data_IF_566847469271
#
_entry.id   IF_566847469271
#
_cell.length_a   1.000
_cell.length_b   1.000
_cell.length_c   1.000
_cell.angle_alpha   90.00
_cell.angle_beta   90.00
_cell.angle_gamma   90.00
#
_symmetry.space_group_name_H-M   'P 1'
#
loop_
_entity.id
_entity.type
_entity.pdbx_description
1 polymer ?
#
# COMPACT_ATOMS: atom_id res chain seq x y z
N UNK A 1 -20.18 -11.19 -18.99
CA UNK A 1 -20.87 -10.17 -19.58
C UNK A 1 -21.79 -9.60 -18.94
N UNK A 2 -21.05 -8.41 -18.38
CA UNK A 2 -22.58 -8.02 -17.67
C UNK A 2 -23.92 -6.94 -18.15
N UNK A 3 -25.03 -7.39 -17.82
CA UNK A 3 -25.92 -6.30 -18.38
C UNK A 3 -25.89 -5.30 -17.45
N UNK A 4 -25.51 -3.96 -18.12
CA UNK A 4 -25.87 -2.80 -17.30
C UNK A 4 -26.91 -2.13 -17.68
N UNK A 5 -27.36 -1.89 -16.56
CA UNK A 5 -28.52 -0.97 -16.53
C UNK A 5 -28.71 0.34 -16.84
N UNK A 6 -27.83 0.94 -17.03
CA UNK A 6 -27.79 2.43 -17.75
C UNK A 6 -27.43 2.71 -18.76
N UNK A 7 -28.67 3.94 -19.23
CA UNK A 7 -28.32 4.26 -21.04
C UNK A 7 -26.87 4.03 -21.86
N UNK A 8 -26.30 4.48 -20.89
CA UNK A 8 -24.70 4.90 -21.34
C UNK A 8 -23.38 3.85 -21.21
N UNK A 9 -24.05 2.28 -20.82
CA UNK A 9 -23.65 1.33 -20.64
C UNK A 9 -24.06 0.04 -21.14
N UNK A 10 -24.24 -0.31 -22.36
CA UNK A 10 -25.59 -0.62 -22.82
C UNK A 10 -24.64 -2.61 -22.93
N UNK A 11 -25.54 -3.06 -22.98
CA UNK A 11 -25.45 -4.83 -23.15
C UNK A 11 -23.93 -5.09 -24.56
N UNK A 12 -22.73 -6.00 -23.93
CA UNK A 12 -22.19 -6.32 -25.20
C UNK A 12 -20.68 -6.03 -24.44
N UNK A 13 -19.68 -6.33 -25.11
CA UNK A 13 -18.31 -6.98 -25.05
C UNK A 13 -17.59 -5.27 -25.12
N UNK A 14 -17.21 -4.83 -24.52
CA UNK A 14 -16.94 -3.16 -24.22
C UNK A 14 -15.72 -3.13 -24.61
N UNK A 15 -14.50 -3.90 -24.30
CA UNK A 15 -12.84 -4.24 -24.74
C UNK A 15 -12.89 -5.96 -25.18
N UNK A 16 -12.69 -6.06 -26.40
CA UNK A 16 -11.97 -6.91 -26.71
C UNK A 16 -10.24 -7.03 -27.45
N UNK A 17 -9.42 -7.42 -26.82
CA UNK A 17 -8.03 -7.49 -27.15
C UNK A 17 -6.90 -7.87 -26.44
N UNK A 18 -6.23 -7.91 -27.40
CA UNK A 18 -4.50 -9.23 -26.39
C UNK A 18 -3.66 -8.17 -26.47
N UNK A 19 -2.89 -8.16 -25.29
CA UNK A 19 -1.08 -7.63 -25.64
C UNK A 19 -0.26 -8.50 -25.41
N UNK A 20 0.97 -7.99 -26.08
CA UNK A 20 2.44 -9.21 -25.60
C UNK A 20 2.76 -8.04 -24.69
N UNK A 21 3.54 -8.32 -23.84
CA UNK A 21 4.23 -7.64 -23.03
C UNK A 21 5.87 -8.10 -22.77
N UNK A 22 6.51 -7.37 -23.23
CA UNK A 22 8.04 -8.11 -22.98
C UNK A 22 8.64 -6.94 -22.38
N UNK A 23 9.63 -7.40 -21.64
CA UNK A 23 10.91 -6.95 -20.46
C UNK A 23 12.24 -7.27 -20.58
N UNK A 24 12.76 -6.21 -21.16
CA UNK A 24 14.12 -6.73 -21.40
C UNK A 24 15.11 -5.30 -20.24
N UNK A 25 15.63 -6.44 -19.03
CA UNK A 25 16.57 -5.56 -18.07
C UNK A 25 18.04 -6.04 -17.88
N UNK A 26 18.20 -5.11 -17.44
CA UNK A 26 20.48 -5.02 -17.16
C UNK A 26 20.23 -4.67 -15.70
N UNK A 27 21.30 -5.44 -15.21
CA UNK A 27 21.33 -4.84 -13.60
C UNK A 27 22.35 -4.79 -13.15
N UNK A 28 22.88 -4.25 -11.80
CA UNK A 28 24.32 -4.36 -11.28
C UNK A 28 23.81 -4.50 -9.69
N UNK A 29 24.99 -5.37 -8.60
CA UNK A 29 24.56 -4.95 -7.38
C UNK A 29 25.98 -5.07 -7.28
N UNK A 30 26.59 -3.76 -5.58
CA UNK A 30 27.61 -3.50 -5.65
C UNK A 30 27.18 -3.94 -3.42
N UNK A 31 28.14 -4.52 -2.95
CA UNK A 31 28.61 -4.41 -1.48
C UNK A 31 29.76 -4.67 -0.96
N UNK A 32 30.46 -3.63 -0.54
CA UNK A 32 31.85 -3.39 -0.41
C UNK A 32 31.73 -2.74 1.16
N UNK A 33 32.80 -3.76 1.90
CA UNK A 33 33.14 -3.08 3.38
C UNK A 33 34.35 -2.14 2.95
N UNK A 34 33.43 -0.99 4.03
CA UNK A 34 34.97 0.46 3.66
C UNK A 34 36.07 -0.20 4.68
N UNK A 35 35.36 -0.39 5.79
CA UNK A 35 36.38 -1.19 7.05
C UNK A 35 35.14 -1.99 8.08
N UNK A 36 36.15 -2.58 9.13
CA UNK A 36 35.10 -3.32 9.70
C UNK A 36 33.77 -2.90 10.57
N UNK A 37 33.77 -1.80 9.97
CA UNK A 37 32.47 -0.87 10.73
C UNK A 37 31.31 -0.26 9.97
N UNK A 38 32.19 -0.06 8.27
CA UNK A 38 31.60 0.85 7.60
C UNK A 38 31.25 -0.03 6.27
N UNK A 39 29.47 0.14 5.37
CA UNK A 39 29.36 -1.30 5.07
C UNK A 39 28.72 0.10 3.68
N UNK A 40 29.01 -0.02 2.10
CA UNK A 40 28.54 0.42 1.23
C UNK A 40 27.94 -0.45 0.07
N UNK A 41 25.98 -0.01 0.06
CA UNK A 41 25.59 -1.00 -1.11
C UNK A 41 25.10 0.07 -1.99
N UNK A 42 25.46 -0.34 -2.93
CA UNK A 42 24.70 -0.12 -4.40
C UNK A 42 24.28 -0.88 -5.19
N UNK A 43 22.88 -0.32 -5.75
CA UNK A 43 22.22 -0.93 -7.17
C UNK A 43 21.75 -0.37 -8.08
N UNK A 44 21.84 -0.44 -9.43
CA UNK A 44 21.25 0.08 -10.50
C UNK A 44 20.37 -1.06 -11.36
N UNK A 45 19.20 -0.85 -12.36
CA UNK A 45 18.61 -1.56 -13.15
C UNK A 45 18.06 -0.62 -13.93
N UNK A 46 18.60 -0.99 -15.56
CA UNK A 46 18.10 -0.19 -16.66
C UNK A 46 16.79 -1.21 -17.16
N UNK A 47 15.69 -0.91 -17.70
CA UNK A 47 14.63 -1.82 -18.03
C UNK A 47 14.28 -1.04 -19.32
N UNK A 48 13.29 -2.18 -20.42
CA UNK A 48 12.66 -1.41 -21.61
C UNK A 48 11.70 -2.64 -21.15
N UNK A 49 10.31 -1.89 -21.14
CA UNK A 49 9.01 -2.71 -21.23
C UNK A 49 8.34 -2.15 -22.51
N UNK A 50 8.00 -3.01 -23.09
CA UNK A 50 7.18 -3.05 -24.14
C UNK A 50 5.96 -4.06 -24.50
N UNK A 51 5.10 -3.27 -25.09
CA UNK A 51 3.83 -3.49 -25.31
C UNK A 51 3.11 -3.35 -26.61
N UNK A 52 2.88 -4.08 -27.21
CA UNK A 52 2.09 -4.60 -28.35
C UNK A 52 0.88 -4.82 -28.09
N UNK A 53 -0.08 -4.04 -28.35
CA UNK A 53 -1.48 -4.08 -28.17
C UNK A 53 -2.09 -4.54 -29.41
N UNK A 54 -3.13 -5.45 -29.41
CA UNK A 54 -3.90 -5.53 -30.07
C UNK A 54 -5.37 -5.51 -30.33
N UNK A 55 -5.96 -4.37 -30.81
CA UNK A 55 -7.52 -4.48 -30.58
C UNK A 55 -8.24 -5.10 -31.89
N UNK A 56 -8.94 -6.53 -30.98
CA UNK A 56 -9.49 -7.58 -31.55
C UNK A 56 -11.25 -7.03 -32.65
N UNK A 57 -11.35 -5.41 -32.38
CA UNK A 57 -12.54 -5.15 -32.77
C UNK A 57 -12.17 -4.10 -33.33
N UNK A 58 -13.53 -3.05 -34.17
CA UNK A 58 -13.01 -1.72 -34.43
C UNK A 58 -12.68 -0.71 -33.38
N UNK A 59 -12.06 -0.29 -34.09
CA UNK A 59 -11.62 1.22 -32.84
C UNK A 59 -12.83 2.42 -32.43
N UNK A 60 -12.76 2.76 -31.84
CA UNK A 60 -14.00 3.38 -31.65
C UNK A 60 -14.83 3.35 -30.79
N UNK A 61 -15.83 4.41 -30.48
CA UNK A 61 -16.41 4.46 -29.28
C UNK A 61 -17.21 2.53 -29.20
N UNK A 62 -17.39 2.08 -27.84
CA UNK A 62 -17.25 0.63 -27.91
C UNK A 62 -18.53 0.25 -27.62
N UNK A 63 -19.91 1.50 -27.89
CA UNK A 63 -21.58 1.08 -28.08
C UNK A 63 -22.12 1.00 -29.12
N UNK A 64 -23.19 0.38 -29.36
CA UNK A 64 -24.02 0.15 -30.43
C UNK A 64 -23.88 1.85 -31.56
N UNK A 65 -24.16 2.29 -32.74
CA UNK A 65 -24.13 3.54 -33.61
C UNK A 65 -25.46 4.03 -33.01
N UNK A 66 -26.58 3.20 -32.51
CA UNK A 66 -27.98 4.03 -32.13
C UNK A 66 -27.46 4.07 -30.35
N UNK A 67 -26.79 4.35 -29.38
CA UNK A 67 -26.39 4.73 -28.49
C UNK A 67 -26.08 6.49 -28.33
N UNK A 68 -27.36 6.80 -27.45
CA UNK A 68 -27.20 8.14 -27.06
C UNK A 68 -25.90 8.97 -26.84
N UNK A 69 -25.15 8.13 -26.04
CA UNK A 69 -23.76 8.42 -25.56
C UNK A 69 -23.02 7.56 -25.04
N UNK A 70 -21.88 7.21 -25.36
CA UNK A 70 -20.94 5.76 -24.96
C UNK A 70 -19.73 6.30 -24.13
N UNK A 71 -20.00 5.55 -22.69
CA UNK A 71 -18.83 5.71 -21.69
C UNK A 71 -17.31 5.40 -22.36
N UNK A 72 -17.27 4.15 -22.85
CA UNK A 72 -16.11 3.54 -23.38
C UNK A 72 -15.59 4.01 -24.92
N UNK A 73 -14.13 3.50 -25.00
CA UNK A 73 -13.64 4.24 -26.21
C UNK A 73 -12.24 2.97 -26.54
N UNK A 74 -12.58 2.17 -27.15
CA UNK A 74 -11.17 1.52 -28.21
C UNK A 74 -10.28 2.30 -28.71
N UNK A 75 -8.99 1.81 -28.35
CA UNK A 75 -7.99 3.02 -28.90
C UNK A 75 -7.82 1.88 -30.37
N UNK A 76 -6.80 2.17 -31.46
CA UNK A 76 -6.42 1.35 -32.53
C UNK A 76 -5.44 0.53 -32.07
N UNK A 77 -4.77 -0.36 -32.53
CA UNK A 77 -4.01 -1.30 -32.37
C UNK A 77 -2.82 -0.23 -32.39
N UNK A 78 -1.62 -0.61 -31.49
CA UNK A 78 -0.73 0.23 -31.24
C UNK A 78 0.62 0.05 -30.16
N UNK A 79 1.79 0.24 -30.47
CA UNK A 79 3.10 -0.33 -29.75
C UNK A 79 3.46 0.76 -29.05
N UNK A 80 3.70 0.42 -27.42
CA UNK A 80 3.86 1.27 -26.48
C UNK A 80 5.74 0.92 -25.80
N UNK A 81 6.48 1.57 -25.60
CA UNK A 81 7.90 1.29 -25.10
C UNK A 81 8.01 2.25 -24.10
N UNK A 82 8.46 1.96 -22.85
CA UNK A 82 8.54 3.03 -21.58
C UNK A 82 10.12 1.73 -21.22
N UNK A 83 11.13 2.96 -20.85
CA UNK A 83 12.62 3.09 -20.83
C UNK A 83 12.63 3.69 -19.45
N UNK A 84 13.24 2.91 -18.53
CA UNK A 84 13.33 3.34 -16.70
C UNK A 84 14.40 2.79 -16.47
N UNK A 85 14.50 3.68 -15.11
CA UNK A 85 15.76 2.62 -14.00
C UNK A 85 15.52 3.10 -12.96
N UNK A 86 15.43 2.16 -11.89
CA UNK A 86 16.15 2.08 -10.62
C UNK A 86 17.25 2.00 -10.07
N UNK A 87 17.37 2.44 -8.74
CA UNK A 87 18.99 2.30 -8.33
C UNK A 87 18.54 2.59 -6.69
N UNK A 88 19.71 2.40 -5.92
CA UNK A 88 19.84 2.71 -4.54
C UNK A 88 21.14 2.72 -4.61
N UNK A 89 21.30 3.56 -3.57
CA UNK A 89 22.79 3.80 -2.49
C UNK A 89 22.74 3.57 -1.11
N UNK A 90 23.31 3.10 -0.15
CA UNK A 90 23.27 2.91 1.11
C UNK A 90 24.38 3.04 1.82
N UNK A 91 24.87 3.71 2.86
CA UNK A 91 26.09 3.87 3.90
C UNK A 91 25.24 2.73 5.58
N UNK A 92 26.26 2.30 5.71
CA UNK A 92 25.64 2.05 7.01
C UNK A 92 26.88 1.53 7.99
N UNK A 93 26.68 2.28 9.14
CA UNK A 93 27.69 2.13 10.11
C UNK A 93 26.91 0.75 11.03
N UNK A 94 27.89 0.14 11.54
CA UNK A 94 27.75 -1.49 12.40
C UNK A 94 28.40 -0.98 13.73
N UNK A 95 27.89 -1.22 14.77
CA UNK A 95 28.56 -1.22 16.10
C UNK A 95 28.16 -2.58 16.76
N UNK A 96 29.01 -2.98 17.76
CA UNK A 96 28.62 -4.53 18.40
C UNK A 96 26.85 -4.92 18.44
N UNK A 97 26.01 -3.97 18.76
CA UNK A 97 24.55 -3.87 19.12
C UNK A 97 23.84 -2.66 17.82
N UNK A 98 24.33 -1.93 17.39
CA UNK A 98 23.54 -1.17 16.30
C UNK A 98 24.07 -0.66 15.10
N UNK A 99 22.96 -0.53 14.38
CA UNK A 99 23.11 -0.28 13.49
C UNK A 99 22.69 1.23 12.59
N UNK A 100 23.26 2.29 11.99
CA UNK A 100 22.98 3.40 11.68
C UNK A 100 22.63 3.12 10.27
N UNK A 101 22.06 3.64 9.28
CA UNK A 101 21.97 3.73 8.03
C UNK A 101 21.66 4.83 7.31
N UNK A 102 21.98 5.12 5.92
CA UNK A 102 21.31 5.95 5.22
C UNK A 102 20.74 5.43 4.03
N UNK A 103 20.30 5.97 3.09
CA UNK A 103 20.12 5.35 1.73
C UNK A 103 18.71 6.46 0.57
N UNK A 104 19.31 6.59 -0.35
CA UNK A 104 19.31 6.96 -1.19
C UNK A 104 18.34 5.93 -2.42
N UNK A 105 17.15 6.22 -2.82
CA UNK A 105 16.57 4.77 -4.14
C UNK A 105 15.92 5.75 -4.71
N UNK A 106 15.70 5.29 -6.09
CA UNK A 106 14.60 5.70 -7.13
C UNK A 106 14.38 4.21 -7.58
N UNK A 107 12.49 4.46 -7.78
CA UNK A 107 12.08 3.20 -8.47
C UNK A 107 11.28 4.27 -9.87
N UNK A 108 10.43 2.96 -10.34
CA UNK A 108 9.58 3.16 -10.92
C UNK A 108 8.56 2.50 -11.28
N UNK A 109 7.28 3.21 -12.16
CA UNK A 109 6.36 1.85 -12.31
C UNK A 109 5.74 2.45 -13.49
N UNK A 110 5.95 1.76 -15.04
CA UNK A 110 5.55 1.68 -16.08
C UNK A 110 3.90 1.66 -16.14
N UNK A 111 3.21 2.31 -16.89
CA UNK A 111 1.53 2.50 -17.31
C UNK A 111 1.46 0.89 -17.25
N UNK A 112 0.19 0.66 -16.61
CA UNK A 112 -0.27 -0.92 -16.81
C UNK A 112 -1.49 -0.51 -17.99
N UNK A 113 -1.33 -1.77 -18.84
CA UNK A 113 -2.16 -1.92 -19.66
C UNK A 113 -3.70 -1.62 -19.98
N UNK A 114 -4.38 -1.38 -18.25
CA UNK A 114 -6.04 -0.81 -18.31
C UNK A 114 -5.69 0.21 -18.34
N UNK A 115 -4.33 1.15 -18.00
CA UNK A 115 -4.11 2.85 -18.26
C UNK A 115 -4.22 3.27 -19.34
N UNK A 116 -3.68 2.54 -20.30
CA UNK A 116 -2.71 2.47 -21.64
C UNK A 116 -4.28 2.44 -22.60
N UNK A 117 -5.37 1.23 -22.30
CA UNK A 117 -5.94 0.66 -23.36
C UNK A 117 -7.54 0.84 -23.17
N UNK A 118 -7.91 1.19 -21.84
CA UNK A 118 -9.15 0.88 -21.61
C UNK A 118 -9.73 2.52 -21.18
N UNK A 119 -10.31 2.94 -22.30
CA UNK A 119 -9.97 4.43 -22.50
C UNK A 119 -11.55 5.22 -22.09
N UNK A 120 -11.86 6.04 -22.18
CA UNK A 120 -13.24 6.31 -21.40
C UNK A 120 -13.23 7.54 -23.33
N UNK A 121 -14.89 7.76 -23.46
CA UNK A 121 -15.21 8.27 -24.72
C UNK A 121 -14.90 9.84 -24.52
N UNK A 122 -14.01 9.74 -25.29
CA UNK A 122 -13.13 11.42 -25.86
C UNK A 122 -11.47 11.37 -25.34
N UNK A 123 -11.31 10.44 -25.13
CA UNK A 123 -10.05 9.97 -25.17
C UNK A 123 -9.71 9.14 -26.41
N UNK A 124 -8.67 9.42 -27.30
CA UNK A 124 -8.92 8.58 -28.19
C UNK A 124 -7.17 7.75 -28.08
N UNK A 125 -6.57 8.37 -26.68
CA UNK A 125 -5.02 7.50 -26.74
C UNK A 125 -4.67 8.34 -25.50
N UNK A 126 -4.47 7.13 -24.77
CA UNK A 126 -3.71 7.24 -23.46
C UNK A 126 -1.93 7.79 -23.45
N UNK A 127 -1.47 8.94 -24.06
CA UNK A 127 0.03 9.45 -23.52
C UNK A 127 0.26 9.36 -22.24
N UNK A 128 1.13 8.37 -21.57
CA UNK A 128 0.83 8.84 -20.51
C UNK A 128 2.34 8.10 -19.93
N UNK A 129 2.91 8.68 -19.06
CA UNK A 129 4.86 8.51 -19.04
C UNK A 129 4.50 6.93 -17.66
N UNK A 130 5.76 6.79 -17.48
CA UNK A 130 6.28 5.94 -16.20
C UNK A 130 5.97 6.80 -15.05
N UNK A 131 6.06 6.60 -14.29
CA UNK A 131 5.66 7.31 -12.62
C UNK A 131 7.02 6.59 -11.83
N UNK A 132 7.39 7.76 -11.01
CA UNK A 132 8.67 7.79 -10.60
C UNK A 132 8.78 8.23 -9.56
N UNK A 133 9.32 6.95 -8.37
CA UNK A 133 9.38 7.65 -7.17
C UNK A 133 11.12 7.52 -6.58
N UNK A 134 11.35 8.74 -6.01
CA UNK A 134 12.65 9.30 -5.50
C UNK A 134 13.02 9.23 -3.68
N UNK A 135 13.09 8.44 -3.10
CA UNK A 135 13.55 8.27 -1.59
C UNK A 135 14.23 8.65 -0.77
N UNK A 136 14.90 9.43 0.25
CA UNK A 136 15.83 9.41 1.28
C UNK A 136 15.19 8.77 2.93
N UNK A 137 16.16 7.95 2.98
CA UNK A 137 15.58 7.56 4.50
C UNK A 137 17.04 7.61 5.27
N UNK A 138 16.81 7.50 6.58
CA UNK A 138 17.68 7.45 7.77
C UNK A 138 17.51 6.43 8.50
N UNK A 139 18.15 5.51 9.45
CA UNK A 139 17.47 4.96 10.03
C UNK A 139 18.85 4.55 11.44
N UNK A 140 18.12 3.71 12.34
CA UNK A 140 18.91 3.30 13.31
C UNK A 140 17.87 2.07 13.41
N UNK A 141 19.03 0.75 13.92
CA UNK A 141 18.33 -0.17 14.43
C UNK A 141 19.68 -1.20 14.84
N UNK A 142 18.71 -1.44 16.18
CA UNK A 142 19.68 -2.68 16.87
C UNK A 142 18.88 -3.89 18.16
N UNK A 143 19.96 -4.30 18.83
CA UNK A 143 19.96 -5.53 19.49
C UNK A 143 19.90 -5.53 20.97
N UNK A 144 19.69 -5.26 21.41
CA UNK A 144 20.64 -5.09 23.37
C UNK A 144 19.72 -6.11 24.34
N UNK A 145 20.32 -7.11 24.53
CA UNK A 145 20.20 -8.39 25.49
C UNK A 145 18.68 -8.89 25.02
N UNK A 146 17.57 -8.19 25.76
CA UNK A 146 15.77 -8.22 25.49
C UNK A 146 15.45 -6.99 25.35
N UNK A 147 16.21 -6.11 24.77
CA UNK A 147 16.14 -5.06 24.05
C UNK A 147 15.77 -4.53 22.47
N UNK A 148 15.25 -5.09 21.33
CA UNK A 148 15.26 -4.66 19.86
C UNK A 148 14.54 -3.29 19.69
N UNK A 149 15.18 -2.83 18.43
CA UNK A 149 14.33 -1.41 18.10
C UNK A 149 14.82 -1.03 16.79
N UNK A 150 13.80 -0.74 15.73
CA UNK A 150 14.00 -0.21 14.63
C UNK A 150 13.09 0.91 14.40
N UNK A 151 14.00 2.32 13.65
CA UNK A 151 13.47 3.36 14.10
C UNK A 151 13.96 4.11 12.41
N UNK A 152 13.00 4.81 11.73
CA UNK A 152 13.48 4.91 10.46
C UNK A 152 12.66 6.44 10.23
N UNK A 153 13.27 7.28 9.73
CA UNK A 153 12.72 8.34 9.12
C UNK A 153 12.49 8.21 7.47
N UNK A 154 11.66 8.81 6.63
CA UNK A 154 11.78 8.79 5.16
C UNK A 154 11.48 10.03 4.89
N UNK A 155 11.84 10.68 3.69
CA UNK A 155 11.06 11.25 2.89
C UNK A 155 10.91 10.76 0.83
N UNK A 156 9.73 10.63 0.36
CA UNK A 156 9.76 10.35 -0.73
C UNK A 156 8.82 11.55 -1.55
N UNK A 157 9.56 11.55 -2.69
CA UNK A 157 8.73 12.48 -3.64
C UNK A 157 8.30 11.34 -5.35
N UNK A 158 7.09 11.25 -5.58
CA UNK A 158 6.67 10.45 -6.42
C UNK A 158 6.39 11.30 -7.77
N UNK A 159 6.54 11.51 -9.09
CA UNK A 159 6.02 12.26 -9.69
C UNK A 159 5.55 11.21 -10.94
N UNK A 160 4.85 12.15 -11.88
CA UNK A 160 4.14 11.43 -13.33
C UNK A 160 3.46 10.23 -12.50
N UNK A 161 2.79 10.82 -11.17
CA UNK A 161 1.47 10.08 -10.55
C UNK A 161 0.57 9.86 -11.77
N UNK A 162 -0.37 8.33 -12.40
CA UNK A 162 -0.84 7.83 -13.41
C UNK A 162 -2.50 8.18 -12.34
N UNK A 163 -3.61 9.26 -12.88
CA UNK A 163 -4.41 9.37 -12.27
C UNK A 163 -5.95 8.72 -13.41
N UNK A 164 -7.18 9.47 -12.64
CA UNK A 164 -8.15 9.65 -13.45
C UNK A 164 -8.07 11.46 -13.54
N UNK A 165 -8.31 11.93 -14.80
CA UNK A 165 -9.08 13.60 -14.63
C UNK A 165 -10.49 13.66 -14.38
N UNK A 166 -10.71 14.97 -14.00
CA UNK A 166 -12.21 15.51 -14.36
C UNK A 166 -13.22 14.84 -15.41
N UNK A 167 -12.74 14.72 -16.58
CA UNK A 167 -13.25 13.80 -17.64
C UNK A 167 -13.29 12.42 -17.75
N UNK A 168 -12.53 12.10 -16.59
CA UNK A 168 -12.05 10.46 -16.70
C UNK A 168 -11.20 10.14 -17.41
N UNK A 169 -10.05 10.92 -18.24
CA UNK A 169 -9.32 10.64 -18.79
C UNK A 169 -8.00 9.58 -18.18
N UNK A 170 -7.45 8.53 -18.39
CA UNK A 170 -5.89 8.25 -18.01
C UNK A 170 -4.88 9.83 -18.37
N UNK A 171 -4.82 10.02 -17.31
CA UNK A 171 -3.44 11.25 -17.80
C UNK A 171 -2.19 10.86 -17.10
N UNK A 172 -0.87 11.23 -16.80
CA UNK A 172 -0.09 11.47 -16.31
C UNK A 172 0.71 12.98 -15.60
N UNK A 173 1.81 13.26 -15.06
CA UNK A 173 1.85 14.30 -14.42
C UNK A 173 1.79 14.99 -13.05
N UNK A 174 1.23 14.24 -12.20
CA UNK A 174 0.75 14.46 -10.74
C UNK A 174 1.96 14.20 -10.16
N UNK A 175 2.12 15.07 -8.98
CA UNK A 175 3.04 15.03 -7.79
C UNK A 175 2.67 14.74 -6.48
N UNK A 176 2.98 13.67 -5.70
CA UNK A 176 2.77 13.46 -4.30
C UNK A 176 4.25 13.29 -3.20
N UNK A 177 4.05 14.07 -2.17
CA UNK A 177 5.37 14.01 -1.38
C UNK A 177 4.39 13.20 -0.32
N UNK A 178 5.60 12.14 0.37
CA UNK A 178 5.42 11.58 1.40
C UNK A 178 6.70 11.42 2.01
N UNK A 179 6.10 11.96 3.58
CA UNK A 179 7.24 12.14 5.09
C UNK A 179 6.74 11.53 5.90
N UNK A 180 7.46 10.78 6.41
CA UNK A 180 7.41 9.92 7.97
C UNK A 180 8.44 9.39 8.59
N UNK A 181 7.87 9.13 9.89
CA UNK A 181 8.77 8.19 11.07
C UNK A 181 8.10 6.86 11.00
N UNK A 182 8.78 5.69 11.08
CA UNK A 182 7.96 4.13 11.28
C UNK A 182 9.57 3.51 12.20
N UNK A 183 8.07 2.89 13.48
CA UNK A 183 9.44 2.65 14.49
C UNK A 183 8.53 1.08 14.80
N UNK A 184 9.49 -0.05 15.28
CA UNK A 184 9.10 -0.85 15.77
C UNK A 184 10.02 -1.24 16.86
N UNK A 185 9.76 -1.86 18.00
CA UNK A 185 9.96 -2.01 19.45
C UNK A 185 9.92 -3.71 19.77
N UNK A 186 10.74 -4.32 20.37
CA UNK A 186 10.08 -5.36 20.63
C UNK A 186 11.54 -5.44 22.46
N UNK A 187 10.62 -5.48 23.17
CA UNK A 187 11.14 -5.74 25.03
C UNK A 187 10.57 -7.05 25.99
N UNK A 188 11.62 -7.62 25.71
CA UNK A 188 11.61 -8.36 26.64
C UNK A 188 11.73 -7.72 28.63
N UNK A 189 11.05 -7.62 29.13
CA UNK A 189 11.24 -7.08 30.32
C UNK A 189 11.31 -7.91 31.37
N UNK A 190 10.54 -9.15 30.96
CA UNK A 190 11.02 -10.14 32.67
C UNK A 190 11.07 -11.70 31.86
N UNK A 191 11.00 -12.85 32.63
CA UNK A 191 10.95 -14.24 31.47
C UNK A 191 10.01 -14.40 31.32
N UNK A 192 8.83 -13.94 31.72
CA UNK A 192 7.36 -13.92 31.41
C UNK A 192 6.52 -13.02 30.41
N UNK A 193 7.18 -12.22 30.65
CA UNK A 193 6.66 -11.14 29.63
C UNK A 193 7.43 -10.14 29.12
N UNK A 194 6.91 -9.80 27.97
CA UNK A 194 7.53 -8.94 27.00
C UNK A 194 6.36 -7.93 26.04
N UNK A 195 6.98 -6.84 25.59
CA UNK A 195 6.38 -5.85 25.09
C UNK A 195 6.77 -5.79 23.12
N UNK A 196 5.87 -5.79 22.42
CA UNK A 196 6.12 -5.57 21.03
C UNK A 196 5.29 -3.95 20.62
N UNK A 197 5.67 -3.21 20.16
CA UNK A 197 5.01 -2.12 19.27
C UNK A 197 5.62 -1.91 18.21
N UNK A 198 4.74 -1.31 17.29
CA UNK A 198 4.81 -0.98 16.17
C UNK A 198 4.27 0.34 15.59
N UNK A 199 4.93 1.37 15.35
CA UNK A 199 3.65 2.72 14.36
C UNK A 199 4.52 3.15 13.25
N UNK A 200 3.37 3.98 12.63
CA UNK A 200 4.12 4.77 11.40
C UNK A 200 3.41 6.46 12.04
N UNK A 201 3.98 7.19 11.65
CA UNK A 201 3.34 8.33 11.32
C UNK A 201 3.90 8.85 9.89
N UNK A 202 3.31 9.14 8.85
CA UNK A 202 3.24 10.26 7.85
C UNK A 202 2.42 11.19 7.09
N UNK A 203 2.89 11.72 6.70
CA UNK A 203 2.37 12.95 5.66
C UNK A 203 2.55 12.99 4.40
N UNK A 204 0.93 12.68 4.08
CA UNK A 204 1.20 12.12 2.36
C UNK A 204 0.42 13.75 1.93
N UNK A 205 1.00 14.25 1.01
CA UNK A 205 0.08 15.38 -0.04
C UNK A 205 0.40 14.87 -1.16
N UNK A 206 -0.81 15.98 -1.67
CA UNK A 206 -0.93 16.32 -3.21
C UNK A 206 0.29 17.30 -3.44
N UNK A 207 1.71 17.74 -4.54
CA UNK A 207 2.13 18.79 -4.40
C UNK A 207 2.21 19.25 -5.80
N UNK A 208 0.83 19.16 -6.52
CA UNK A 208 0.65 20.11 -7.83
C UNK A 208 -0.71 20.22 -8.12
N UNK A 209 -1.24 21.17 -8.65
CA UNK A 209 -2.24 21.62 -9.09
C UNK A 209 -3.27 20.54 -9.89
N UNK A 210 -3.74 19.48 -9.44
CA UNK A 210 -4.19 18.99 -10.49
C UNK A 210 -6.11 18.74 -10.60
N UNK A 211 -6.20 18.20 -11.21
CA UNK A 211 -8.16 18.31 -11.21
C UNK A 211 -8.27 15.92 -11.16
N UNK A 212 -8.31 15.57 -9.59
CA UNK A 212 -8.91 14.48 -10.21
C UNK A 212 -10.36 13.94 -10.47
N UNK A 213 -10.67 13.00 -10.66
CA UNK A 213 -12.08 12.77 -10.69
C UNK A 213 -12.34 12.79 -9.45
N UNK A 214 -13.69 13.64 -9.20
CA UNK A 214 -13.99 14.35 -7.80
C UNK A 214 -13.75 15.28 -7.46
N UNK A 215 -12.73 15.42 -7.95
CA UNK A 215 -12.32 17.06 -6.83
C UNK A 215 -12.71 18.46 -7.90
N UNK A 216 -12.96 19.64 -6.83
CA UNK A 216 -13.19 20.72 -7.27
C UNK A 216 -12.51 21.47 -6.81
N UNK A 217 -11.90 22.24 -7.62
CA UNK A 217 -10.53 23.04 -7.36
C UNK A 217 -9.53 22.10 -7.59
N UNK A 218 -8.49 23.49 -7.10
CA UNK A 218 -6.99 23.01 -6.32
C UNK A 218 -6.98 21.96 -5.81
N UNK A 219 -6.10 20.94 -5.49
CA UNK A 219 -6.47 19.88 -4.13
C UNK A 219 -4.75 19.88 -3.84
N UNK A 220 -3.34 20.85 -4.84
CA UNK A 220 -2.16 21.17 -4.33
C UNK A 220 -2.68 21.46 -2.23
N UNK A 221 -0.84 20.73 -1.95
CA UNK A 221 -1.45 20.76 -0.45
C UNK A 221 -2.18 20.00 0.28
N UNK A 222 -3.30 19.35 -0.55
CA UNK A 222 -4.55 18.48 0.37
C UNK A 222 -3.57 17.22 0.68
N UNK A 223 -3.90 16.72 1.91
CA UNK A 223 -3.79 15.30 2.52
C UNK A 223 -3.95 14.22 1.32
N UNK A 224 -3.41 13.58 1.02
CA UNK A 224 -4.28 12.39 0.27
C UNK A 224 -4.98 11.54 0.38
N UNK A 225 -6.52 11.44 0.39
CA UNK A 225 -7.40 10.61 1.02
C UNK A 225 -7.15 8.98 1.15
N UNK A 226 -7.95 8.95 2.26
CA UNK A 226 -7.55 6.77 2.32
C UNK A 226 -5.98 7.10 2.90
N UNK A 227 -5.69 7.62 3.11
CA UNK A 227 -4.30 7.80 4.14
C UNK A 227 -3.90 8.28 5.31
N UNK A 228 -4.29 7.72 6.30
CA UNK A 228 -4.20 7.81 7.95
C UNK A 228 -2.46 8.31 8.33
N UNK A 229 -2.70 8.94 9.63
CA UNK A 229 -1.90 9.88 9.27
C UNK A 229 -0.56 9.17 10.23
N UNK A 230 -1.36 8.54 11.21
CA UNK A 230 -0.59 7.49 11.89
C UNK A 230 -1.36 5.97 12.33
N UNK A 231 -0.68 5.01 12.62
CA UNK A 231 -1.34 3.69 12.59
C UNK A 231 -0.17 2.73 13.66
N UNK A 232 -0.87 2.23 14.29
CA UNK A 232 -0.20 0.62 14.87
C UNK A 232 -0.30 -0.24 16.00
N UNK A 233 0.05 -0.89 16.25
CA UNK A 233 -0.24 -1.72 17.37
C UNK A 233 0.87 -1.63 18.97
N UNK A 234 0.26 -2.01 20.06
CA UNK A 234 0.69 -2.50 21.08
C UNK A 234 0.62 -3.91 21.22
N UNK A 235 1.59 -4.74 21.88
CA UNK A 235 1.32 -6.11 22.07
C UNK A 235 1.67 -6.48 23.34
N UNK A 236 1.09 -6.90 24.43
CA UNK A 236 1.73 -7.12 25.40
C UNK A 236 1.50 -9.03 25.66
N UNK A 237 2.73 -9.47 25.68
CA UNK A 237 2.69 -11.12 25.60
C UNK A 237 3.04 -11.57 27.18
N UNK A 238 2.64 -12.62 27.53
CA UNK A 238 3.25 -13.30 28.68
C UNK A 238 3.59 -15.15 28.34
N UNK A 239 4.79 -15.05 28.67
CA UNK A 239 5.00 -16.45 28.28
C UNK A 239 5.29 -17.40 30.02
N UNK A 240 4.54 -18.10 30.16
CA UNK A 240 4.48 -19.06 31.52
C UNK A 240 5.39 -20.15 30.91
N UNK A 241 5.02 -20.76 30.13
CA UNK A 241 5.62 -22.12 29.32
C UNK A 241 7.10 -22.57 30.49
N UNK A 242 7.76 -21.50 30.85
CA UNK A 242 8.88 -21.85 31.48
C UNK A 242 9.23 -21.33 33.17
N UNK A 243 8.00 -21.45 33.61
CA UNK A 243 7.98 -20.98 35.19
C UNK A 243 6.65 -21.34 35.92
N UNK A 244 5.79 -22.00 34.59
CA UNK A 244 4.08 -22.20 35.07
C UNK A 244 3.81 -23.29 34.35
N UNK A 245 2.32 -22.69 34.18
CA UNK A 245 1.43 -23.83 33.12
C UNK A 245 1.81 -23.33 31.95
N UNK A 246 2.11 -24.49 30.91
CA UNK A 246 2.29 -23.96 29.29
C UNK A 246 1.54 -23.63 29.09
N UNK A 247 1.31 -21.91 29.38
CA UNK A 247 0.30 -21.18 28.65
C UNK A 247 1.24 -19.66 27.79
N UNK A 248 0.38 -19.13 26.75
CA UNK A 248 0.73 -18.25 26.27
C UNK A 248 -0.49 -17.37 26.22
N UNK A 249 -0.41 -15.99 26.11
CA UNK A 249 -0.70 -15.04 26.06
C UNK A 249 -0.44 -13.83 25.19
N UNK A 250 -1.32 -13.35 24.58
CA UNK A 250 -1.00 -11.67 23.86
C UNK A 250 -2.13 -10.88 23.30
N UNK A 251 -2.18 -9.99 24.46
CA UNK A 251 -3.19 -8.45 24.23
C UNK A 251 -2.88 -7.41 23.45
N UNK A 252 -3.38 -7.37 22.47
CA UNK A 252 -3.13 -6.02 21.23
C UNK A 252 -4.39 -5.57 20.89
N UNK A 253 -3.70 -4.01 21.36
CA UNK A 253 -4.18 -2.89 21.24
C UNK A 253 -3.66 -2.30 19.81
N UNK A 254 -4.29 -2.01 18.81
CA UNK A 254 -4.40 -1.63 17.50
C UNK A 254 -5.23 -0.51 17.12
N UNK A 255 -4.62 1.01 16.52
CA UNK A 255 -5.37 1.72 16.53
C UNK A 255 -5.12 2.25 14.63
N UNK A 256 -5.96 2.87 14.09
CA UNK A 256 -5.83 3.85 12.89
C UNK A 256 -6.38 5.01 13.19
N UNK A 257 -5.63 6.53 12.78
CA UNK A 257 -5.74 7.55 13.18
C UNK A 257 -7.09 7.88 12.07
N UNK A 258 -7.71 9.01 11.97
CA UNK A 258 -8.75 9.82 11.39
C UNK A 258 -7.71 9.91 9.84
N UNK A 259 -8.54 9.37 9.16
CA UNK A 259 -7.84 10.47 7.27
C UNK A 259 -9.21 11.28 6.98
N UNK A 260 -9.07 11.47 5.69
CA UNK A 260 -9.67 12.19 4.32
C UNK A 260 -10.49 10.92 3.54
N UNK A 261 -11.55 11.06 3.04
CA UNK A 261 -11.71 10.27 2.10
C UNK A 261 -12.40 10.65 1.15
N UNK A 262 -12.09 12.19 0.67
CA UNK A 262 -12.17 12.71 -0.67
C UNK A 262 -10.60 13.28 -1.26
N UNK A 263 -10.09 13.73 -2.33
CA UNK A 263 -9.03 14.63 -2.39
C UNK A 263 -9.66 15.88 -2.21
N UNK A 264 -10.50 16.87 -1.80
CA UNK A 264 -10.86 17.99 -1.28
C UNK A 264 -10.83 17.98 0.13
N UNK A 265 -10.36 16.87 0.70
CA UNK A 265 -10.57 16.65 2.31
C UNK A 265 -11.83 17.65 3.15
N UNK A 266 -12.84 17.29 2.60
CA UNK A 266 -14.42 17.76 3.01
C UNK A 266 -14.80 16.85 4.02
N UNK A 267 -14.73 15.24 3.28
CA UNK A 267 -15.17 14.46 4.29
C UNK A 267 -14.11 13.45 4.55
N UNK A 268 -14.29 13.24 6.57
CA UNK A 268 -13.39 12.75 7.52
C UNK A 268 -14.07 11.15 7.56
N UNK A 269 -12.74 10.38 8.08
CA UNK A 269 -13.20 8.76 8.77
C UNK A 269 -12.24 9.33 9.44
N UNK A 270 -13.32 8.79 11.01
CA UNK A 270 -12.80 9.37 12.34
C UNK A 270 -12.27 8.42 12.76
N UNK A 271 -11.34 7.50 11.86
CA UNK A 271 -10.41 5.92 12.54
C UNK A 271 -11.11 5.18 13.96
N UNK A 272 -10.13 4.32 14.10
CA UNK A 272 -11.02 3.45 15.01
C UNK A 272 -9.89 2.61 15.97
N UNK A 273 -10.19 2.30 16.89
CA UNK A 273 -9.30 1.19 18.18
C UNK A 273 -9.68 0.11 18.22
N UNK A 274 -8.74 -1.43 18.06
CA UNK A 274 -9.30 -2.34 18.17
C UNK A 274 -8.51 -2.97 19.53
N UNK A 275 -9.36 -4.12 20.52
CA UNK A 275 -8.88 -4.68 21.22
C UNK A 275 -8.70 -6.07 20.93
N UNK A 276 -7.82 -6.67 21.11
CA UNK A 276 -7.48 -8.48 20.87
C UNK A 276 -7.10 -9.62 21.85
N UNK A 277 -7.97 -10.46 21.76
CA UNK A 277 -6.63 -11.25 22.72
C UNK A 277 -6.69 -12.54 22.05
N UNK A 278 -5.62 -13.12 22.36
CA UNK A 278 -4.56 -14.54 21.99
C UNK A 278 -4.27 -15.46 22.99
N UNK A 279 -4.47 -16.66 23.07
CA UNK A 279 -4.17 -17.50 24.19
C UNK A 279 -3.82 -18.84 23.63
N UNK A 280 -2.89 -19.31 24.17
CA UNK A 280 -3.05 -20.70 23.81
C UNK A 280 -2.17 -21.39 25.24
N UNK A 281 -3.05 -22.58 25.61
CA UNK A 281 -2.97 -23.43 26.81
C UNK A 281 -2.32 -24.82 26.82
N UNK A 282 -1.44 -25.17 26.30
CA UNK A 282 -0.82 -26.88 26.65
C UNK A 282 -1.34 -27.22 28.07
N UNK A 283 -2.19 -27.85 27.83
CA UNK A 283 -3.21 -28.86 29.30
C UNK A 283 -2.44 -29.81 29.62
N UNK A 284 -2.26 -30.80 28.51
CA UNK A 284 -1.33 -31.47 28.75
C UNK A 284 -0.58 -31.73 27.42
N UNK A 285 0.98 -32.83 27.87
CA UNK A 285 1.69 -33.22 26.17
C UNK A 285 0.73 -33.03 25.01
N UNK A 286 -0.24 -33.77 25.10
CA UNK A 286 -1.39 -34.22 24.32
C UNK A 286 -2.57 -33.29 23.60
N UNK A 287 -2.24 -31.88 24.89
CA UNK A 287 -4.16 -31.52 24.26
C UNK A 287 -3.48 -29.87 24.52
N UNK A 288 -3.69 -28.97 23.53
CA UNK A 288 -3.81 -27.66 23.63
C UNK A 288 -5.03 -26.97 23.11
N UNK A 289 -5.53 -26.04 24.19
CA UNK A 289 -6.63 -25.42 24.01
C UNK A 289 -6.03 -23.59 23.36
N UNK A 290 -6.66 -23.35 22.54
CA UNK A 290 -6.80 -21.79 22.03
C UNK A 290 -8.12 -20.88 22.22
N UNK A 291 -7.67 -19.89 22.80
CA UNK A 291 -8.69 -19.15 22.56
C UNK A 291 -7.86 -17.73 21.54
N UNK A 292 -9.05 -17.44 20.66
CA UNK A 292 -8.57 -16.38 19.77
C UNK A 292 -9.88 -15.37 19.84
N UNK A 293 -9.89 -13.91 20.68
CA UNK A 293 -10.75 -12.64 20.79
C UNK A 293 -10.90 -11.74 19.87
N UNK A 294 -11.59 -11.58 18.82
CA UNK A 294 -11.20 -10.16 18.07
C UNK A 294 -11.91 -9.16 18.51
N UNK A 295 -11.99 -7.65 18.27
CA UNK A 295 -12.54 -6.67 18.63
C UNK A 295 -13.48 -6.73 20.09
N UNK A 296 -12.54 -7.20 21.64
CA UNK A 296 -13.45 -7.70 22.09
C UNK A 296 -14.07 -5.97 22.86
N UNK A 297 -14.03 -4.51 22.09
CA UNK A 297 -14.59 -3.49 22.56
C UNK A 297 -15.65 -3.66 21.89
N UNK A 298 -16.55 -4.56 20.93
CA UNK A 298 -16.82 -4.86 19.66
C UNK A 298 -17.41 -3.26 19.02
N UNK A 299 -16.46 -2.64 18.94
CA UNK A 299 -16.47 -1.53 18.02
C UNK A 299 -16.93 -1.44 16.57
N UNK A 300 -17.82 -0.81 16.34
CA UNK A 300 -18.12 -0.84 14.78
C UNK A 300 -17.14 -0.06 14.26
N UNK A 301 -16.50 -0.58 13.06
CA UNK A 301 -15.47 0.29 12.02
C UNK A 301 -15.28 -0.20 10.78
N UNK A 302 -14.53 0.34 10.15
CA UNK A 302 -14.77 0.75 8.90
C UNK A 302 -12.98 0.02 8.36
N UNK A 303 -12.82 -1.32 7.66
CA UNK A 303 -11.60 -1.58 6.97
C UNK A 303 -11.06 -0.74 6.09
N UNK A 304 -11.79 -0.17 5.40
CA UNK A 304 -11.57 0.94 4.48
C UNK A 304 -12.92 2.05 4.35
N UNK A 305 -12.72 3.12 4.04
CA UNK A 305 -13.68 4.37 3.94
C UNK A 305 -13.01 5.28 2.94
N UNK A 306 -14.32 6.02 2.13
CA UNK A 306 -14.18 6.70 1.09
C UNK A 306 -15.47 7.38 1.03
N UNK A 307 -15.25 8.40 0.23
CA UNK A 307 -16.14 9.56 -0.29
C UNK A 307 -16.48 8.85 -2.11
N UNK A 308 -17.59 8.76 -2.58
CA UNK A 308 -17.84 8.64 -3.95
C UNK A 308 -19.39 8.90 -3.87
N UNK A 309 -19.46 8.87 -5.45
CA UNK A 309 -21.20 9.60 -5.76
C UNK A 309 -21.53 10.65 -4.67
N UNK A 310 -21.46 11.38 -4.26
CA UNK A 310 -22.55 11.88 -3.03
C UNK A 310 -22.64 11.40 -1.55
N UNK A 311 -21.54 9.94 -1.44
CA UNK A 311 -22.08 8.97 -0.82
C UNK A 311 -20.74 8.74 0.64
N UNK A 312 -20.89 8.25 1.63
CA UNK A 312 -19.97 7.65 2.32
C UNK A 312 -20.02 6.39 2.14
N UNK A 313 -18.63 5.37 2.03
CA UNK A 313 -18.91 4.65 1.45
C UNK A 313 -17.90 3.50 2.68
N UNK A 314 -18.31 2.40 3.43
CA UNK A 314 -17.71 1.49 4.26
C UNK A 314 -17.34 0.41 3.84
N UNK A 315 -16.31 -0.47 3.66
CA UNK A 315 -16.33 -1.84 4.01
C UNK A 315 -15.95 -2.04 5.46
N UNK A 316 -16.99 -2.64 5.92
CA UNK A 316 -17.47 -2.90 7.43
C UNK A 316 -16.12 -4.00 7.59
N UNK A 317 -15.67 -3.73 8.92
CA UNK A 317 -14.96 -4.77 9.51
C UNK A 317 -15.81 -5.45 10.44
N UNK A 318 -14.38 -6.24 11.38
CA UNK A 318 -15.64 -7.55 11.73
C UNK A 318 -15.86 -7.53 13.14
N UNK A 319 -17.75 -8.09 13.38
CA UNK A 319 -17.56 -7.92 14.91
C UNK A 319 -16.93 -8.32 15.61
N UNK A 320 -17.17 -7.95 17.17
CA UNK A 320 -16.47 -8.92 18.24
C UNK A 320 -17.04 -10.29 17.91
N UNK A 321 -15.26 -11.34 17.60
CA UNK A 321 -15.84 -12.35 17.35
C UNK A 321 -14.85 -13.48 18.80
N UNK A 322 -15.32 -14.56 19.07
CA UNK A 322 -14.55 -15.55 20.02
C UNK A 322 -14.24 -16.81 19.17
N UNK A 323 -13.14 -16.91 18.87
CA UNK A 323 -12.89 -18.74 18.28
C UNK A 323 -12.05 -19.67 19.39
N UNK A 324 -12.82 -20.97 19.51
CA UNK A 324 -11.90 -21.51 20.74
C UNK A 324 -12.01 -22.72 19.58
N UNK A 325 -10.76 -23.48 20.29
CA UNK A 325 -9.77 -24.01 19.12
C UNK A 325 -9.57 -25.65 20.10
N UNK A 326 -9.24 -26.58 20.01
CA UNK A 326 -8.71 -27.76 20.15
C UNK A 326 -8.12 -28.69 19.77
N UNK A 327 -6.43 -28.90 19.94
CA UNK A 327 -5.58 -29.56 19.05
C UNK A 327 -5.15 -30.53 20.25
N UNK A 328 -5.19 -31.93 19.58
CA UNK A 328 -4.78 -33.50 20.05
C UNK A 328 -4.27 -33.81 19.55
N UNK A 329 -2.62 -34.36 20.13
CA UNK A 329 -1.51 -34.98 18.95
C UNK A 329 -1.78 -36.34 19.88
N UNK A 330 -2.07 -37.33 18.62
CA UNK A 330 -2.50 -38.43 18.91
C UNK A 330 -0.85 -39.51 19.05
#
# INVERSE_FOLDING_TARGET
QDAFFSPNQPDGVHYDYEVDADTLAGFTNVTWALSDRWRFDGGLRLEETRYDYANLTDAGPACAPSASACRFYRPASRKDSFSDWTGNVALSRHSEHTTVFARLARGFRAPQTTELYRLQAGQTVANIDSESLNSAEIGVRGIHERFGYDIAAYWMDKEDVIFQDRDRYNVSGAETTHRGLEASLNWQFSDVWSLKANGSYARHRYDSDIQLLGSRGSIEGNEIDTAPKHFGSVQLLADFTHVGPALTTELEWLWVAKYWLDPNNQHEYDGHELLNLRGSWAVTPALTLTLVATNLMDKGYAERADYGFGSYRYFVGEPRSFVLGVALAL
#
